data_IF_740866633425
#
_entry.id   IF_740866633425
#
_cell.length_a   1.000
_cell.length_b   1.000
_cell.length_c   1.000
_cell.angle_alpha   90.00
_cell.angle_beta   90.00
_cell.angle_gamma   90.00
#
_symmetry.space_group_name_H-M   'P 1'
#
loop_
_entity.id
_entity.type
_entity.pdbx_description
1 polymer ?
#
# COMPACT_ATOMS: atom_id res chain seq x y z
N UNK A 1 5.14 21.03 -12.55
CA UNK A 1 4.52 19.51 -12.13
C UNK A 1 5.48 19.55 -10.83
N UNK A 2 4.96 19.32 -10.07
CA UNK A 2 5.99 19.07 -8.72
C UNK A 2 6.21 17.53 -8.69
N UNK A 3 7.07 17.10 -8.76
CA UNK A 3 7.71 15.56 -8.87
C UNK A 3 7.65 15.26 -7.08
N UNK A 4 7.48 13.89 -6.75
CA UNK A 4 7.44 13.20 -5.30
C UNK A 4 8.55 13.26 -4.88
N UNK A 5 8.91 13.76 -3.79
CA UNK A 5 10.32 13.47 -2.60
C UNK A 5 10.02 11.84 -2.40
N UNK A 6 10.34 11.03 -3.20
CA UNK A 6 10.27 9.81 -2.66
C UNK A 6 11.05 9.13 -1.48
N UNK A 7 12.23 9.84 -0.91
CA UNK A 7 13.17 9.98 0.31
C UNK A 7 12.16 10.38 1.55
N UNK A 8 11.54 11.30 1.60
CA UNK A 8 10.59 12.39 1.67
C UNK A 8 9.62 11.59 2.62
N UNK A 9 8.59 11.30 1.73
CA UNK A 9 7.48 10.48 1.76
C UNK A 9 7.51 8.83 2.23
N UNK A 10 8.99 8.06 1.72
CA UNK A 10 9.25 7.24 2.83
C UNK A 10 9.26 7.35 4.12
N UNK A 11 10.32 8.18 4.66
CA UNK A 11 10.57 8.55 5.99
C UNK A 11 8.80 9.42 6.80
N UNK A 12 7.97 9.99 6.18
CA UNK A 12 7.26 10.17 6.39
C UNK A 12 6.33 9.09 6.48
N UNK A 13 6.11 7.56 5.74
CA UNK A 13 5.38 6.35 6.11
C UNK A 13 5.96 5.89 7.37
N UNK A 14 6.93 5.64 7.60
CA UNK A 14 7.99 4.80 8.48
C UNK A 14 7.04 5.63 10.22
N UNK A 15 7.53 7.25 10.00
CA UNK A 15 7.10 7.79 11.13
C UNK A 15 5.91 7.72 11.74
N UNK A 16 4.93 7.61 10.36
CA UNK A 16 3.27 7.45 10.66
C UNK A 16 3.29 5.92 11.45
N UNK A 17 3.65 5.17 10.40
CA UNK A 17 3.49 3.94 10.94
C UNK A 17 4.06 3.22 12.32
N UNK A 18 4.97 4.01 12.95
CA UNK A 18 5.81 3.99 14.26
C UNK A 18 4.37 4.82 15.59
N UNK A 19 4.34 5.93 14.77
CA UNK A 19 3.31 6.90 15.54
C UNK A 19 2.33 5.80 15.75
N UNK A 20 1.59 4.61 14.87
CA UNK A 20 0.37 3.74 15.29
C UNK A 20 0.67 2.39 15.72
N UNK A 21 1.80 2.03 15.86
CA UNK A 21 2.31 1.00 16.12
C UNK A 21 2.74 -0.13 15.44
N UNK A 22 2.68 0.44 14.30
CA UNK A 22 2.89 -0.72 13.21
C UNK A 22 4.42 -0.89 12.90
N UNK A 23 5.30 -1.97 12.32
CA UNK A 23 6.62 -2.08 11.71
C UNK A 23 6.40 -1.02 10.28
N UNK A 24 7.23 -0.67 9.56
CA UNK A 24 7.52 0.03 8.29
C UNK A 24 9.11 -0.42 8.26
N UNK A 25 8.66 -1.08 6.97
CA UNK A 25 10.32 -1.48 6.41
C UNK A 25 9.96 -1.14 5.12
N UNK A 26 11.50 -0.07 5.44
CA UNK A 26 11.92 0.81 3.48
C UNK A 26 12.70 -0.41 2.89
N UNK A 27 12.25 -0.52 1.17
CA UNK A 27 13.27 -1.15 0.62
C UNK A 27 12.97 -2.89 0.85
N UNK A 28 11.61 -3.28 1.19
CA UNK A 28 11.33 -4.55 1.50
C UNK A 28 11.79 -5.45 0.46
N UNK A 29 12.51 -6.24 0.45
CA UNK A 29 12.72 -7.05 -0.85
C UNK A 29 12.60 -8.62 -0.42
N UNK A 30 11.45 -9.06 -1.45
CA UNK A 30 10.16 -10.34 -1.53
C UNK A 30 11.08 -11.45 -1.87
N UNK A 31 10.33 -12.66 -1.06
CA UNK A 31 11.41 -13.93 -1.16
C UNK A 31 11.70 -14.10 -2.77
N UNK A 32 11.07 -13.47 -3.71
CA UNK A 32 11.80 -13.91 -5.15
C UNK A 32 12.63 -12.55 -5.78
N UNK A 33 13.07 -11.68 -4.91
CA UNK A 33 14.47 -10.84 -4.91
C UNK A 33 13.96 -9.31 -5.47
N UNK A 34 12.26 -9.22 -5.73
CA UNK A 34 11.39 -7.60 -5.91
C UNK A 34 11.94 -6.94 -5.10
N UNK A 35 11.46 -5.64 -5.00
CA UNK A 35 11.69 -4.76 -4.29
C UNK A 35 10.39 -4.23 -4.19
N UNK A 36 9.65 -3.89 -3.08
CA UNK A 36 8.57 -3.34 -2.47
C UNK A 36 9.39 -1.55 -1.80
N UNK A 37 8.57 -0.65 -2.14
CA UNK A 37 9.43 0.46 -1.43
C UNK A 37 9.50 0.77 0.09
N UNK A 38 7.94 0.36 0.80
CA UNK A 38 7.61 0.15 1.86
C UNK A 38 6.75 -1.08 2.17
N UNK A 39 7.22 -1.53 3.19
CA UNK A 39 6.06 -2.51 3.47
C UNK A 39 5.96 -2.45 5.19
N UNK A 40 4.42 -2.06 5.32
CA UNK A 40 3.49 -2.08 6.62
C UNK A 40 3.21 -3.34 7.56
N UNK A 41 4.27 -3.98 8.20
CA UNK A 41 3.78 -5.25 9.00
C UNK A 41 2.89 -4.64 10.71
N UNK A 42 2.12 -5.47 10.49
CA UNK A 42 1.52 -5.80 13.13
C UNK A 42 1.92 -7.16 12.95
N UNK A 43 2.76 -7.50 14.40
CA UNK A 43 3.14 -8.45 14.53
C UNK A 43 3.83 -9.42 13.37
N UNK A 44 4.50 -9.33 12.64
CA UNK A 44 5.10 -9.48 11.54
C UNK A 44 3.84 -10.24 10.30
N UNK A 45 2.44 -10.01 10.75
CA UNK A 45 1.55 -10.29 9.32
C UNK A 45 2.10 -8.74 8.66
N UNK A 46 1.49 -9.24 7.01
CA UNK A 46 1.75 -8.08 6.34
C UNK A 46 0.42 -7.42 6.00
N UNK A 47 0.14 -6.26 6.05
CA UNK A 47 -0.40 -5.65 6.07
C UNK A 47 -0.93 -4.88 5.23
N UNK A 48 0.02 -3.92 4.22
CA UNK A 48 -0.28 -2.89 3.54
C UNK A 48 1.41 -2.86 2.63
N UNK A 49 1.47 -2.92 1.26
CA UNK A 49 2.47 -2.38 0.14
C UNK A 49 2.55 -1.10 0.22
N UNK A 50 3.22 -0.56 0.19
CA UNK A 50 3.01 0.80 -0.45
C UNK A 50 4.24 0.98 -1.53
N UNK A 51 4.21 1.86 -3.07
CA UNK A 51 4.93 2.21 -3.91
C UNK A 51 4.85 3.60 -4.39
N UNK A 52 5.79 4.02 -4.23
CA UNK A 52 5.77 5.53 -4.20
C UNK A 52 6.63 5.72 -5.88
N UNK A 53 5.82 6.04 -6.49
CA UNK A 53 6.01 6.11 -8.40
C UNK A 53 5.73 7.60 -8.45
N UNK A 54 7.54 7.59 -9.12
CA UNK A 54 7.45 9.11 -9.24
C UNK A 54 7.37 9.45 -11.31
N UNK A 55 7.37 8.21 -11.83
CA UNK A 55 7.72 8.25 -13.20
C UNK A 55 5.85 8.15 -13.99
N UNK A 56 5.70 9.01 -14.86
CA UNK A 56 4.47 8.50 -15.42
C UNK A 56 4.94 7.62 -16.60
N UNK A 57 5.96 7.04 -16.57
CA UNK A 57 6.53 6.38 -18.62
C UNK A 57 6.01 5.01 -17.73
N UNK A 58 5.42 4.61 -18.88
CA UNK A 58 4.21 3.05 -18.59
C UNK A 58 3.64 2.08 -17.51
N UNK A 59 2.95 4.00 -17.03
CA UNK A 59 2.27 3.69 -15.55
C UNK A 59 1.42 2.55 -15.63
N UNK A 60 0.57 2.37 -16.79
CA UNK A 60 -0.55 1.44 -16.49
C UNK A 60 1.01 -0.37 -16.33
N UNK A 61 1.61 -0.61 -17.24
CA UNK A 61 2.60 -1.51 -17.20
C UNK A 61 3.19 -1.77 -15.64
N UNK A 62 3.33 -0.42 -15.05
CA UNK A 62 4.29 -0.30 -13.78
C UNK A 62 3.03 -0.48 -12.45
N UNK A 63 1.89 -0.18 -12.56
CA UNK A 63 0.73 -0.50 -11.85
C UNK A 63 0.40 -2.13 -11.95
N UNK A 64 0.33 -2.51 -12.99
CA UNK A 64 0.15 -4.39 -13.24
C UNK A 64 1.71 -5.14 -12.17
N UNK A 65 3.08 -4.22 -12.38
CA UNK A 65 3.87 -5.10 -12.11
C UNK A 65 3.90 -4.98 -10.60
N UNK A 66 3.19 -3.83 -10.07
CA UNK A 66 3.29 -3.92 -8.53
C UNK A 66 2.39 -4.20 -7.92
N UNK A 67 0.85 -4.42 -8.36
CA UNK A 67 0.27 -5.36 -8.63
C UNK A 67 0.64 -6.96 -7.85
N UNK A 68 1.17 -7.54 -9.01
CA UNK A 68 1.79 -8.62 -9.43
C UNK A 68 2.68 -9.34 -8.18
N UNK A 69 3.98 -8.21 -7.76
CA UNK A 69 4.76 -7.98 -7.14
C UNK A 69 4.01 -8.23 -5.41
N UNK A 70 3.21 -7.87 -4.86
CA UNK A 70 2.89 -7.09 -4.09
C UNK A 70 1.79 -8.54 -3.81
N UNK A 71 1.16 -8.77 -4.36
CA UNK A 71 -0.02 -10.28 -4.28
C UNK A 71 1.44 -11.36 -3.89
N UNK A 72 2.24 -11.54 -5.14
CA UNK A 72 2.96 -12.88 -4.80
C UNK A 72 3.61 -12.22 -3.55
N UNK A 73 3.96 -11.61 -2.73
CA UNK A 73 4.85 -11.01 -2.02
C UNK A 73 3.97 -11.91 -0.75
N UNK A 74 2.70 -11.94 -1.25
CA UNK A 74 1.20 -12.35 -0.06
C UNK A 74 1.19 -10.83 1.13
N UNK A 75 1.15 -9.58 0.46
CA UNK A 75 0.50 -8.49 0.87
C UNK A 75 -1.12 -9.00 0.48
N UNK A 76 -1.83 -8.48 1.14
CA UNK A 76 -3.90 -8.42 1.02
C UNK A 76 -4.25 -6.92 0.54
N UNK A 77 -3.36 -5.81 0.01
CA UNK A 77 -3.51 -4.72 0.24
C UNK A 77 -2.14 -4.05 -0.70
N UNK A 78 -2.27 -3.32 -1.67
CA UNK A 78 -1.65 -2.05 -2.21
C UNK A 78 -1.58 -0.63 -2.35
N UNK A 79 -1.31 0.09 -2.40
CA UNK A 79 -1.27 1.45 -2.23
C UNK A 79 -0.05 2.15 -3.12
N UNK A 80 -0.14 2.56 -4.37
CA UNK A 80 0.69 3.38 -4.94
C UNK A 80 0.65 4.66 -4.60
N UNK A 81 1.64 5.54 -4.03
CA UNK A 81 1.50 6.81 -4.16
C UNK A 81 2.00 7.24 -5.32
N UNK A 82 0.94 8.15 -6.00
CA UNK A 82 2.23 9.62 -7.25
C UNK A 82 0.97 11.28 -7.52
N UNK A 83 1.63 11.90 -7.45
CA UNK A 83 1.81 13.14 -7.88
C UNK A 83 0.99 13.19 -8.82
N UNK A 84 0.54 12.40 -9.99
CA UNK A 84 -0.44 12.49 -11.44
C UNK A 84 -1.83 12.51 -11.35
N UNK A 85 -2.42 13.43 -11.88
CA UNK A 85 -3.53 13.73 -11.43
C UNK A 85 -4.64 13.04 -12.81
N UNK A 86 -5.74 12.49 -12.05
CA UNK A 86 -6.71 11.53 -13.04
C UNK A 86 -6.29 10.95 -13.39
N UNK A 87 -5.25 9.87 -12.86
CA UNK A 87 -4.53 8.62 -12.89
C UNK A 87 -6.07 7.49 -12.96
N UNK A 88 -5.88 6.70 -13.86
CA UNK A 88 -6.94 5.79 -13.96
C UNK A 88 -6.67 4.68 -14.41
N UNK A 89 -6.13 3.98 -12.95
CA UNK A 89 -5.68 2.31 -13.16
C UNK A 89 -6.56 1.25 -14.55
N UNK A 90 -7.61 1.93 -14.42
CA UNK A 90 -8.28 1.04 -15.78
C UNK A 90 -8.34 -0.66 -15.67
N UNK A 91 -8.13 -1.26 -16.75
CA UNK A 91 -8.30 -2.92 -16.15
C UNK A 91 -7.48 -3.43 -14.86
N UNK A 92 -6.48 -3.04 -14.62
CA UNK A 92 -5.41 -2.99 -13.55
C UNK A 92 -6.18 -3.15 -12.63
N UNK A 93 -7.01 -2.47 -11.97
CA UNK A 93 -7.97 -2.11 -10.79
C UNK A 93 -9.01 -3.52 -10.75
N UNK A 94 -9.27 -4.36 -11.97
CA UNK A 94 -10.58 -4.98 -11.88
C UNK A 94 -9.58 -7.09 -11.53
N UNK A 95 -8.15 -6.66 -12.14
CA UNK A 95 -7.16 -7.82 -12.12
C UNK A 95 -6.49 -7.76 -10.60
N UNK A 96 -6.29 -6.99 -10.06
CA UNK A 96 -5.95 -6.79 -8.85
C UNK A 96 -7.23 -7.26 -7.91
N UNK A 97 -8.18 -6.87 -8.02
CA UNK A 97 -9.75 -7.35 -7.44
C UNK A 97 -9.81 -9.28 -7.51
N UNK A 98 -9.65 -9.53 -8.99
CA UNK A 98 -9.46 -11.12 -9.04
C UNK A 98 -8.30 -11.88 -8.63
N UNK A 99 -7.46 -10.93 -8.16
CA UNK A 99 -6.00 -11.64 -7.57
C UNK A 99 -6.19 -11.52 -5.54
N UNK A 100 -7.84 -11.01 -5.90
CA UNK A 100 -7.57 -10.90 -3.94
C UNK A 100 -7.10 -9.69 -3.20
N UNK A 101 -6.58 -9.11 -4.12
CA UNK A 101 -5.39 -7.83 -3.81
C UNK A 101 -6.49 -6.46 -3.79
N UNK A 102 -6.80 -5.34 -2.49
CA UNK A 102 -7.12 -4.25 -2.39
C UNK A 102 -5.93 -3.38 -3.21
N UNK A 103 -6.42 -2.40 -4.14
CA UNK A 103 -5.49 -1.87 -5.08
C UNK A 103 -5.89 -0.52 -5.03
N UNK A 104 -5.23 0.58 -4.67
CA UNK A 104 -5.80 2.21 -4.46
C UNK A 104 -4.37 2.60 -5.20
N UNK A 105 -4.90 3.79 -6.10
CA UNK A 105 -4.26 5.00 -6.54
C UNK A 105 -4.13 6.08 -5.52
N UNK A 106 -3.43 6.61 -5.10
CA UNK A 106 -3.32 7.55 -3.95
C UNK A 106 -2.20 9.13 -3.96
N UNK A 107 -3.32 10.24 -4.21
CA UNK A 107 -1.96 11.16 -4.11
C UNK A 107 -0.95 11.30 -2.69
N UNK A 108 -0.03 12.20 -2.75
CA UNK A 108 0.89 12.38 -1.30
C UNK A 108 0.39 13.20 -0.28
N UNK A 109 -0.65 13.80 -0.82
CA UNK A 109 -1.77 14.54 -0.09
C UNK A 109 -2.64 13.46 1.21
N UNK A 110 -3.04 12.83 0.55
CA UNK A 110 -4.01 11.63 1.22
C UNK A 110 -3.96 10.68 1.94
N UNK A 111 -1.97 10.69 1.42
CA UNK A 111 -1.38 9.28 2.17
C UNK A 111 -1.62 9.70 3.84
N UNK A 112 -1.26 11.10 4.61
CA UNK A 112 -1.36 10.91 5.99
C UNK A 112 -2.72 10.81 6.63
N UNK A 113 -3.62 11.48 5.46
CA UNK A 113 -5.15 10.71 5.87
C UNK A 113 -5.57 9.32 6.25
N UNK A 114 -5.27 9.16 5.16
CA UNK A 114 -5.53 7.36 4.59
C UNK A 114 -4.54 5.93 5.85
N UNK A 115 -3.70 6.64 6.16
CA UNK A 115 -2.54 5.94 7.42
C UNK A 115 -3.16 5.88 8.72
N UNK A 116 -4.09 6.94 8.82
CA UNK A 116 -4.88 7.29 9.77
C UNK A 116 -5.79 6.35 10.00
N UNK A 117 -6.80 6.10 8.90
CA UNK A 117 -7.89 5.49 9.01
C UNK A 117 -7.65 3.68 9.05
N UNK A 118 -6.14 3.32 8.92
CA UNK A 118 -5.92 2.12 9.01
C UNK A 118 -5.88 1.97 10.49
N UNK A 119 -6.22 2.55 11.08
CA UNK A 119 -6.04 2.30 12.76
C UNK A 119 -7.88 1.76 12.41
N UNK A 120 -8.91 2.31 12.71
CA UNK A 120 -9.96 2.37 12.63
C UNK A 120 -10.51 0.80 12.43
N UNK A 121 -10.41 0.74 11.18
CA UNK A 121 -10.52 -0.92 10.72
C UNK A 121 -9.96 -2.26 11.04
N UNK A 122 -8.78 -1.98 11.56
CA UNK A 122 -8.45 -3.18 11.97
C UNK A 122 -7.86 -3.52 13.46
N UNK A 123 -8.32 -2.50 14.12
CA UNK A 123 -8.27 -2.46 15.63
C UNK A 123 -9.71 -2.13 16.29
N UNK A 124 -10.76 -2.41 15.46
CA UNK A 124 -11.83 -2.73 15.93
C UNK A 124 -11.74 -3.88 16.09
N UNK A 125 -12.34 -4.38 17.45
CA UNK A 125 -12.59 -5.97 18.08
C UNK A 125 -13.60 -6.42 16.32
N UNK A 126 -13.49 -7.57 15.88
CA UNK A 126 -14.49 -8.31 15.23
C UNK A 126 -15.42 -8.34 15.99
N UNK A 127 -17.09 -8.07 15.71
CA UNK A 127 -17.80 -7.96 16.70
C UNK A 127 -18.37 -9.36 16.93
N UNK A 128 -18.14 -9.77 18.44
CA UNK A 128 -18.15 -11.38 18.54
C UNK A 128 -19.35 -11.78 18.34
N UNK A 129 -19.66 -12.54 17.28
CA UNK A 129 -20.75 -13.03 16.49
C UNK A 129 -21.26 -13.87 17.74
N UNK A 130 -22.26 -13.71 17.84
CA UNK A 130 -22.98 -14.08 19.12
C UNK A 130 -23.07 -15.64 19.20
N UNK A 131 -21.98 -16.11 19.89
CA UNK A 131 -22.25 -17.33 20.37
C UNK A 131 -23.37 -17.95 20.96
N UNK A 132 -24.51 -17.43 20.72
CA UNK A 132 -25.90 -17.62 21.04
C UNK A 132 -26.99 -18.02 19.93
N UNK A 133 -26.87 -19.49 19.80
CA UNK A 133 -28.49 -19.85 19.52
C UNK A 133 -28.08 -21.46 19.17
#
# INVERSE_FOLDING_TARGET
MVGIKVKTLTRRVVELSSELGLKAVPEYRTPDGTRIDVAILKDEEKLLAIELEASFKWFPQRLLYDVVKAHRAGFPELWVVTSFRNVKPGWVKNYAGELGLRFEVISPEELEKRMAEIIEIRTSPLPSDNLRR
#
